data_IF_893905507180
#
_entry.id   IF_893905507180
#
_cell.length_a   1.000
_cell.length_b   1.000
_cell.length_c   1.000
_cell.angle_alpha   90.00
_cell.angle_beta   90.00
_cell.angle_gamma   90.00
#
_symmetry.space_group_name_H-M   'P 1'
#
loop_
_entity.id
_entity.type
_entity.pdbx_description
1 polymer ?
#
# COMPACT_ATOMS: atom_id res chain seq x y z
N UNK A 1 -50.73 -21.11 -4.72
CA UNK A 1 -50.95 -19.45 -6.22
C UNK A 1 -50.00 -18.60 -4.95
N UNK A 2 -49.20 -18.69 -6.07
CA UNK A 2 -47.70 -17.22 -5.75
C UNK A 2 -48.41 -16.32 -5.73
N UNK A 3 -47.18 -15.38 -4.84
CA UNK A 3 -47.30 -13.91 -5.18
C UNK A 3 -47.02 -12.87 -4.30
N UNK A 4 -46.50 -12.38 -3.22
CA UNK A 4 -45.81 -11.40 -2.95
C UNK A 4 -44.26 -11.29 -2.64
N UNK A 5 -44.11 -10.11 -3.53
CA UNK A 5 -42.53 -9.95 -3.36
C UNK A 5 -42.37 -9.04 -1.57
N UNK A 6 -41.13 -9.48 -1.59
CA UNK A 6 -40.77 -8.97 -0.10
C UNK A 6 -39.38 -7.71 -0.56
N UNK A 7 -39.75 -6.66 -0.53
CA UNK A 7 -39.00 -5.24 -1.06
C UNK A 7 -37.19 -5.85 0.15
N UNK A 8 -36.57 -5.24 -0.47
CA UNK A 8 -35.19 -5.57 -0.41
C UNK A 8 -34.74 -4.10 0.32
N UNK A 9 -34.60 -4.34 1.59
CA UNK A 9 -34.62 -2.79 2.35
C UNK A 9 -33.08 -2.55 2.29
N UNK A 10 -33.11 -1.39 1.44
CA UNK A 10 -32.05 0.12 1.47
C UNK A 10 -30.99 -0.16 2.72
N UNK A 11 -29.70 -0.44 2.13
CA UNK A 11 -28.63 -0.14 3.51
C UNK A 11 -28.82 1.06 4.74
N UNK A 12 -28.87 0.70 5.74
CA UNK A 12 -28.79 2.06 6.68
C UNK A 12 -27.72 2.72 6.58
N UNK A 13 -27.43 4.02 6.33
CA UNK A 13 -25.98 5.46 5.89
C UNK A 13 -24.70 4.34 6.81
N UNK A 14 -23.87 4.64 6.29
CA UNK A 14 -22.59 3.73 7.21
C UNK A 14 -22.25 4.63 8.47
N UNK A 15 -22.21 3.82 9.43
CA UNK A 15 -21.93 4.61 10.95
C UNK A 15 -20.89 5.15 10.79
N UNK A 16 -20.15 6.63 10.93
CA UNK A 16 -18.75 7.26 10.85
C UNK A 16 -17.80 5.91 12.20
N UNK A 17 -16.97 5.39 11.55
CA UNK A 17 -15.99 4.94 12.79
C UNK A 17 -13.82 4.66 12.30
N UNK A 18 -14.26 5.06 11.01
CA UNK A 18 -12.73 5.03 10.52
C UNK A 18 -12.36 6.11 10.66
N UNK A 19 -11.12 6.56 11.73
CA UNK A 19 -9.76 7.70 11.70
C UNK A 19 -9.26 7.73 10.62
N UNK A 20 -9.83 9.00 10.12
CA UNK A 20 -8.91 9.50 8.78
C UNK A 20 -7.81 10.50 9.43
N UNK A 21 -6.73 10.25 9.01
CA UNK A 21 -6.08 11.30 9.03
C UNK A 21 -5.51 12.20 7.84
N UNK A 22 -6.53 12.64 7.50
CA UNK A 22 -6.00 13.31 6.02
C UNK A 22 -5.09 14.27 6.43
N UNK A 23 -4.62 15.10 6.70
CA UNK A 23 -3.64 15.79 7.12
C UNK A 23 -2.11 15.50 6.91
N UNK A 24 -1.99 14.12 7.66
CA UNK A 24 -0.79 13.43 6.91
C UNK A 24 -0.55 12.90 5.54
N UNK A 25 -1.69 12.64 5.22
CA UNK A 25 -2.00 11.65 4.05
C UNK A 25 -1.12 12.80 2.93
N UNK A 26 -1.99 14.00 3.11
CA UNK A 26 -1.74 15.27 1.66
C UNK A 26 -0.53 15.61 1.90
N UNK A 27 0.00 15.86 3.19
CA UNK A 27 1.64 16.19 2.67
C UNK A 27 2.74 14.65 2.71
N UNK A 28 2.08 13.84 2.80
CA UNK A 28 2.94 12.61 2.22
C UNK A 28 2.71 12.67 0.94
N UNK A 29 1.48 12.83 0.10
CA UNK A 29 1.25 12.43 -0.89
C UNK A 29 1.75 13.38 -1.86
N UNK A 30 2.35 14.69 -1.30
CA UNK A 30 2.35 15.77 -2.38
C UNK A 30 3.86 16.04 -1.86
N UNK A 31 4.87 15.31 -1.13
CA UNK A 31 5.85 15.03 -1.13
C UNK A 31 6.57 14.12 -2.05
N UNK A 32 5.39 12.89 -2.30
CA UNK A 32 5.96 11.73 -2.53
C UNK A 32 6.05 11.72 -3.99
N UNK A 33 4.93 12.77 -4.65
CA UNK A 33 5.45 13.51 -6.01
C UNK A 33 6.24 14.02 -6.34
N UNK A 34 6.80 14.95 -5.44
CA UNK A 34 8.48 15.95 -5.09
C UNK A 34 9.08 15.23 -5.02
N UNK A 35 9.07 13.80 -4.60
CA UNK A 35 10.12 13.13 -4.51
C UNK A 35 10.56 12.54 -5.88
N UNK A 36 8.83 12.18 -6.33
CA UNK A 36 9.23 11.61 -8.12
C UNK A 36 9.96 12.54 -9.20
N UNK A 37 10.20 13.74 -8.91
CA UNK A 37 10.51 15.00 -9.62
C UNK A 37 12.11 15.20 -9.20
N UNK A 38 12.45 15.20 -8.20
CA UNK A 38 13.53 15.57 -7.88
C UNK A 38 14.61 14.34 -7.48
N UNK A 39 13.87 13.10 -6.72
CA UNK A 39 14.56 12.07 -6.32
C UNK A 39 15.33 11.64 -7.57
N UNK A 40 16.33 11.36 -8.09
CA UNK A 40 17.00 11.07 -9.05
C UNK A 40 16.97 9.81 -9.69
N UNK A 41 15.85 8.64 -9.18
CA UNK A 41 15.98 7.42 -9.76
C UNK A 41 15.21 7.11 -11.03
N UNK A 42 14.53 8.24 -11.64
CA UNK A 42 13.99 8.43 -12.97
C UNK A 42 14.69 8.20 -13.91
N UNK A 43 15.84 8.92 -13.59
CA UNK A 43 16.72 9.78 -14.96
C UNK A 43 17.64 8.54 -15.23
N UNK A 44 17.92 7.69 -14.62
CA UNK A 44 19.63 6.71 -15.30
C UNK A 44 18.84 5.56 -15.42
N UNK A 45 17.69 5.40 -15.13
CA UNK A 45 16.90 4.09 -15.80
C UNK A 45 16.13 4.33 -16.54
N UNK A 46 15.42 5.25 -17.09
CA UNK A 46 14.50 5.50 -18.41
C UNK A 46 13.34 6.05 -17.66
N UNK A 47 12.93 6.28 -16.43
CA UNK A 47 11.79 6.47 -15.96
C UNK A 47 11.17 5.98 -15.02
N UNK A 48 10.53 6.59 -13.84
CA UNK A 48 9.93 5.44 -12.75
C UNK A 48 9.01 4.20 -13.68
N UNK A 49 9.07 3.13 -12.97
CA UNK A 49 8.52 1.90 -13.41
C UNK A 49 7.20 2.06 -13.28
N UNK A 50 6.18 1.75 -14.36
CA UNK A 50 4.68 1.84 -14.58
C UNK A 50 3.73 1.87 -13.24
N UNK A 51 3.94 0.63 -12.38
CA UNK A 51 3.24 1.25 -11.48
C UNK A 51 3.26 1.85 -10.32
N UNK A 52 4.68 2.72 -10.18
CA UNK A 52 4.95 3.84 -9.33
C UNK A 52 4.50 4.62 -10.02
N UNK A 53 4.80 5.06 -11.12
CA UNK A 53 4.07 6.46 -11.52
C UNK A 53 2.19 6.65 -11.36
N UNK A 54 1.97 5.39 -11.92
CA UNK A 54 0.57 5.08 -11.37
C UNK A 54 0.05 5.58 -10.01
N UNK A 55 1.04 4.54 -8.89
CA UNK A 55 0.50 5.02 -7.59
C UNK A 55 1.35 7.02 -7.13
N UNK A 56 1.88 7.13 -7.65
CA UNK A 56 2.08 8.54 -6.89
C UNK A 56 1.15 9.97 -7.74
N UNK A 57 0.23 9.11 -9.03
CA UNK A 57 -0.72 10.23 -9.59
C UNK A 57 -1.87 9.65 -8.96
N UNK A 58 -2.07 8.62 -8.38
CA UNK A 58 -3.18 8.54 -7.50
C UNK A 58 -3.53 8.96 -6.15
N UNK A 59 -2.11 9.06 -5.48
CA UNK A 59 -2.42 9.32 -4.39
C UNK A 59 -2.07 11.18 -4.77
N UNK A 60 -1.16 12.19 -5.54
CA UNK A 60 -1.71 13.22 -5.59
C UNK A 60 -3.03 13.52 -6.28
N UNK A 61 -3.60 12.85 -6.46
CA UNK A 61 -5.30 13.01 -7.52
C UNK A 61 -6.00 12.80 -6.23
N UNK A 62 -6.30 11.67 -5.27
CA UNK A 62 -6.56 12.04 -3.84
C UNK A 62 -6.25 13.18 -3.41
N UNK A 63 -4.79 13.42 -2.97
CA UNK A 63 -4.45 15.00 -2.84
C UNK A 63 -4.94 16.14 -2.98
N UNK A 64 -5.33 16.31 -4.61
CA UNK A 64 -6.09 17.24 -4.78
C UNK A 64 -7.50 17.61 -4.95
N UNK A 65 -8.09 16.69 -4.69
CA UNK A 65 -9.60 16.23 -4.55
C UNK A 65 -10.05 16.80 -2.97
N UNK A 66 -8.91 16.60 -1.99
CA UNK A 66 -8.97 16.96 -0.76
C UNK A 66 -8.53 18.36 -0.68
N UNK A 67 -7.68 18.73 -0.85
CA UNK A 67 -7.00 20.35 -0.91
C UNK A 67 -8.44 20.77 -2.10
N UNK A 68 -8.97 20.55 -2.70
CA UNK A 68 -10.45 21.50 -3.45
C UNK A 68 -11.90 21.07 -2.32
N UNK A 69 -11.88 20.32 -1.64
CA UNK A 69 -12.87 19.91 -0.71
C UNK A 69 -12.51 20.72 0.57
N UNK A 70 -11.26 21.27 0.87
CA UNK A 70 -10.79 22.12 2.18
C UNK A 70 -10.59 24.08 1.38
N UNK A 71 -11.26 24.48 -0.05
CA UNK A 71 -11.45 25.32 -0.25
C UNK A 71 -10.13 26.15 -1.04
N UNK A 72 -9.40 25.21 -1.61
CA UNK A 72 -7.72 25.86 -2.13
C UNK A 72 -8.29 26.12 -3.56
N UNK A 73 -7.94 27.21 -4.29
CA UNK A 73 -8.41 28.06 -5.41
C UNK A 73 -8.46 26.76 -6.97
N UNK A 74 -8.99 27.08 -7.32
CA UNK A 74 -8.78 25.59 -8.77
C UNK A 74 -8.29 25.77 -9.38
N UNK A 75 -7.42 27.01 -9.72
CA UNK A 75 -6.41 27.30 -10.78
C UNK A 75 -4.82 26.60 -10.23
N UNK A 76 -4.94 26.82 -8.60
CA UNK A 76 -3.49 26.06 -7.83
C UNK A 76 -3.35 24.29 -8.04
N UNK A 77 -5.19 24.11 -8.06
CA UNK A 77 -4.99 22.73 -7.76
C UNK A 77 -4.59 22.06 -8.90
N UNK A 78 -6.06 22.50 -10.30
CA UNK A 78 -5.21 22.38 -11.97
C UNK A 78 -3.57 22.23 -12.38
N UNK A 79 -3.38 23.75 -11.94
CA UNK A 79 -1.64 23.44 -11.94
C UNK A 79 -0.77 22.43 -10.95
N UNK A 80 -1.34 21.44 -10.52
CA UNK A 80 -0.44 20.77 -9.60
C UNK A 80 -1.05 19.51 -10.39
N UNK A 81 -2.30 19.12 -11.22
CA UNK A 81 -3.01 18.13 -11.39
C UNK A 81 -1.99 17.89 -12.78
N UNK A 82 -1.75 19.02 -13.53
CA UNK A 82 -0.83 19.12 -14.96
C UNK A 82 0.51 18.68 -14.72
N UNK A 83 1.07 19.03 -13.20
CA UNK A 83 2.45 18.47 -13.07
C UNK A 83 2.06 16.76 -12.94
N UNK A 84 1.24 16.43 -12.08
CA UNK A 84 1.10 14.97 -12.02
C UNK A 84 0.53 14.45 -13.02
N UNK A 85 0.04 14.75 -13.86
CA UNK A 85 0.00 13.82 -15.28
C UNK A 85 1.74 13.66 -16.11
N UNK A 86 2.48 14.59 -16.18
CA UNK A 86 3.44 14.44 -16.64
C UNK A 86 4.47 14.08 -15.63
N UNK A 87 4.20 13.21 -14.80
CA UNK A 87 5.41 12.62 -13.81
C UNK A 87 5.95 11.20 -15.01
N UNK A 88 7.34 11.56 -14.77
CA UNK A 88 8.24 10.30 -15.92
C UNK A 88 8.04 8.72 -15.88
N UNK A 89 7.43 8.37 -16.83
CA UNK A 89 7.22 7.02 -17.04
C UNK A 89 8.11 6.46 -17.76
N UNK A 90 8.08 4.75 -17.77
CA UNK A 90 9.23 3.93 -18.33
C UNK A 90 9.49 4.18 -19.58
N UNK A 91 10.37 4.40 -20.18
CA UNK A 91 11.08 4.27 -21.34
C UNK A 91 11.55 5.49 -21.93
N UNK A 92 11.10 6.64 -20.94
CA UNK A 92 11.93 7.95 -21.55
C UNK A 92 13.21 7.75 -21.76
N UNK A 93 13.56 7.87 -22.90
CA UNK A 93 15.26 7.63 -22.67
C UNK A 93 16.13 8.75 -22.22
N UNK A 94 17.29 7.90 -21.33
CA UNK A 94 18.14 8.77 -20.44
C UNK A 94 19.19 9.35 -21.75
N UNK A 95 19.08 9.57 -22.96
CA UNK A 95 20.04 9.87 -23.85
C UNK A 95 19.21 11.48 -24.54
N UNK A 96 18.90 12.12 -23.88
CA UNK A 96 18.00 13.63 -23.91
C UNK A 96 18.83 14.55 -22.69
N UNK A 97 19.74 14.30 -22.62
CA UNK A 97 20.51 15.30 -21.74
C UNK A 97 20.74 16.87 -22.50
N UNK A 98 19.84 17.24 -22.23
CA UNK A 98 19.98 18.78 -22.63
C UNK A 98 19.81 19.69 -21.48
N UNK A 99 20.45 20.84 -20.76
CA UNK A 99 20.33 21.89 -20.32
C UNK A 99 18.54 22.31 -19.96
N UNK A 100 17.84 22.21 -21.40
CA UNK A 100 16.62 22.44 -21.26
C UNK A 100 15.42 21.38 -20.17
N UNK A 101 15.96 20.08 -19.72
CA UNK A 101 15.52 19.58 -19.11
C UNK A 101 15.92 19.81 -17.36
N UNK A 102 17.15 20.32 -17.57
CA UNK A 102 17.45 20.84 -15.78
C UNK A 102 16.22 21.85 -15.35
N UNK A 103 16.66 22.89 -16.33
CA UNK A 103 15.56 24.10 -16.21
C UNK A 103 14.07 23.66 -16.14
N UNK A 104 13.74 22.88 -16.94
CA UNK A 104 12.39 22.63 -16.57
C UNK A 104 11.82 21.71 -15.42
N UNK A 105 12.99 21.26 -14.85
CA UNK A 105 12.57 20.25 -13.56
C UNK A 105 12.30 21.26 -12.24
N UNK A 106 14.06 22.45 -12.40
CA UNK A 106 13.63 23.29 -11.62
C UNK A 106 12.25 24.49 -11.68
N UNK A 107 11.53 24.46 -12.71
CA UNK A 107 10.28 25.08 -12.55
C UNK A 107 9.82 24.33 -11.83
N UNK A 108 9.49 22.47 -12.30
CA UNK A 108 8.62 22.22 -11.37
C UNK A 108 8.89 22.10 -9.93
N UNK A 109 9.54 22.06 -9.67
CA UNK A 109 10.10 21.59 -8.63
C UNK A 109 9.76 22.98 -7.80
N UNK A 110 10.01 24.34 -8.16
CA UNK A 110 9.68 25.47 -7.49
C UNK A 110 8.00 25.64 -7.40
N UNK A 111 7.44 25.07 -8.24
CA UNK A 111 6.33 25.23 -8.56
C UNK A 111 5.39 23.98 -7.20
N UNK A 112 6.28 22.94 -7.08
CA UNK A 112 5.85 21.94 -6.06
C UNK A 112 5.87 22.15 -4.97
N UNK A 113 7.08 23.00 -4.80
CA UNK A 113 7.55 24.43 -3.36
C UNK A 113 6.24 24.91 -3.24
N UNK A 114 5.44 25.82 -3.83
CA UNK A 114 4.49 26.91 -4.09
C UNK A 114 3.51 25.76 -3.55
N UNK A 115 3.32 25.05 -3.96
CA UNK A 115 1.50 24.60 -3.86
C UNK A 115 2.08 23.89 -2.83
N UNK A 116 3.08 23.08 -1.98
CA UNK A 116 3.23 22.26 -0.87
C UNK A 116 2.91 23.68 0.44
N UNK A 117 3.36 24.79 -0.25
CA UNK A 117 3.14 25.93 0.70
C UNK A 117 1.51 26.38 0.85
N UNK A 118 0.83 26.18 -0.56
CA UNK A 118 -0.65 26.60 -0.32
C UNK A 118 -1.34 25.38 0.36
N UNK A 119 -0.83 23.87 0.28
CA UNK A 119 -1.62 22.87 0.73
C UNK A 119 -1.26 23.10 2.59
N UNK A 120 -0.40 23.11 2.65
CA UNK A 120 -0.14 23.30 4.30
C UNK A 120 -0.61 24.77 4.81
N UNK A 121 -0.49 25.54 4.22
CA UNK A 121 -1.60 27.14 4.85
C UNK A 121 -3.57 26.27 4.73
N UNK A 122 -3.62 25.83 3.66
CA UNK A 122 -4.87 25.39 4.14
C UNK A 122 -5.32 24.26 4.76
N UNK A 123 -4.60 23.43 5.06
CA UNK A 123 -4.61 22.30 6.23
C UNK A 123 -4.75 23.07 7.44
N UNK A 124 -4.16 24.23 7.78
CA UNK A 124 -4.02 25.40 9.00
C UNK A 124 -3.19 25.06 10.18
N UNK A 125 -3.63 25.65 11.06
CA UNK A 125 -2.08 25.64 12.17
C UNK A 125 -2.40 24.78 13.12
N UNK A 126 -3.77 23.89 13.43
CA UNK A 126 -3.57 23.21 14.80
C UNK A 126 -3.58 22.00 14.27
N UNK A 127 -3.74 21.29 13.18
CA UNK A 127 -3.37 20.14 12.92
C UNK A 127 -2.28 20.05 11.90
N UNK A 128 -1.23 21.36 11.49
CA UNK A 128 -0.20 20.87 10.43
C UNK A 128 0.90 20.63 10.57
N UNK A 129 1.16 20.08 12.17
CA UNK A 129 2.01 19.48 12.57
C UNK A 129 1.95 17.91 11.48
N UNK A 130 0.69 17.14 11.74
CA UNK A 130 0.53 16.13 10.66
C UNK A 130 0.97 16.22 9.33
N UNK A 131 0.32 17.09 8.85
CA UNK A 131 1.01 17.12 7.38
C UNK A 131 2.66 17.36 7.39
N UNK A 132 3.06 18.10 8.37
CA UNK A 132 4.52 18.01 8.37
C UNK A 132 5.31 16.68 8.61
N UNK A 133 4.61 15.96 9.35
CA UNK A 133 5.19 14.71 9.75
C UNK A 133 4.99 13.71 8.37
N UNK A 134 3.78 13.72 7.32
CA UNK A 134 3.42 13.59 6.28
C UNK A 134 5.16 13.62 5.37
N UNK A 135 5.09 14.79 4.88
CA UNK A 135 6.42 15.05 4.40
C UNK A 135 7.45 14.51 4.91
N UNK A 136 8.02 14.86 6.07
CA UNK A 136 9.40 13.81 6.32
C UNK A 136 9.38 12.91 6.38
N UNK A 137 8.17 12.05 6.40
CA UNK A 137 8.13 10.09 6.62
C UNK A 137 8.14 9.74 4.59
N UNK A 138 7.52 10.74 4.04
CA UNK A 138 7.58 10.56 2.88
C UNK A 138 8.81 10.77 2.46
N UNK A 139 9.97 11.73 2.70
CA UNK A 139 10.95 12.13 2.29
C UNK A 139 11.94 10.52 2.50
N UNK A 140 11.88 10.52 4.04
CA UNK A 140 13.14 9.52 4.34
C UNK A 140 12.33 8.11 3.66
N UNK A 141 11.20 7.93 3.46
CA UNK A 141 10.51 6.50 2.63
C UNK A 141 11.17 6.64 1.16
N UNK A 142 11.28 7.88 0.63
CA UNK A 142 11.71 8.15 -0.46
C UNK A 142 13.73 7.52 -1.04
N UNK A 143 14.69 8.77 0.20
CA UNK A 143 15.75 7.81 0.27
C UNK A 143 15.86 6.78 0.65
N UNK A 144 15.27 6.41 1.34
CA UNK A 144 15.60 4.50 1.65
C UNK A 144 15.35 3.54 0.68
N UNK A 145 14.13 3.79 -0.49
CA UNK A 145 14.09 3.12 -1.58
C UNK A 145 15.15 3.50 -2.54
N UNK A 146 15.33 4.54 -2.51
CA UNK A 146 16.51 4.89 -3.74
C UNK A 146 17.84 4.40 -3.49
N UNK A 147 18.16 4.19 -1.98
CA UNK A 147 19.10 3.26 -1.55
C UNK A 147 19.46 1.79 -1.95
N UNK A 148 18.37 0.96 -1.72
CA UNK A 148 17.73 -0.60 -1.78
C UNK A 148 18.07 -0.67 -3.43
N UNK A 149 17.47 0.67 -4.21
CA UNK A 149 17.76 0.62 -5.78
C UNK A 149 18.92 0.21 -5.89
N UNK A 150 19.52 1.97 -5.29
CA UNK A 150 21.74 1.37 -5.71
C UNK A 150 21.55 0.28 -5.26
N UNK A 151 21.54 -0.70 -4.50
CA UNK A 151 22.19 -1.58 -3.62
C UNK A 151 21.99 -2.97 -5.11
N UNK A 152 20.99 -2.71 -5.62
CA UNK A 152 20.65 -3.69 -6.37
C UNK A 152 20.98 -3.43 -7.99
N UNK A 153 21.72 -2.37 -8.37
CA UNK A 153 22.86 -1.79 -9.74
C UNK A 153 23.43 -3.26 -10.12
N UNK A 154 23.45 -3.27 -11.20
CA UNK A 154 24.64 -3.73 -11.89
C UNK A 154 25.85 -3.11 -11.54
N UNK A 155 27.04 -4.72 -11.11
CA UNK A 155 28.40 -3.87 -11.17
C UNK A 155 28.88 -2.84 -12.28
N UNK A 156 28.72 -2.84 -13.16
CA UNK A 156 28.62 -2.09 -14.75
C UNK A 156 28.60 -0.76 -14.24
N UNK A 157 27.38 -0.55 -13.22
CA UNK A 157 27.11 1.15 -12.66
C UNK A 157 27.18 1.37 -11.85
N UNK A 158 28.80 0.62 -11.01
CA UNK A 158 29.63 1.35 -9.67
C UNK A 158 29.87 2.42 -9.24
N UNK A 159 30.21 3.23 -10.48
CA UNK A 159 30.45 4.76 -9.87
C UNK A 159 29.24 5.32 -9.26
N UNK A 160 28.10 4.95 -10.26
CA UNK A 160 26.28 5.53 -10.14
C UNK A 160 26.06 5.35 -8.51
N UNK A 161 26.32 3.97 -8.64
CA UNK A 161 26.27 3.58 -7.19
C UNK A 161 26.72 4.49 -6.13
N UNK A 162 28.26 4.53 -6.15
CA UNK A 162 28.87 4.97 -5.18
C UNK A 162 28.39 6.47 -5.21
N UNK A 163 27.79 7.60 -6.08
CA UNK A 163 27.21 8.48 -5.79
C UNK A 163 25.78 8.93 -5.54
N UNK A 164 25.06 7.50 -5.68
CA UNK A 164 23.63 7.66 -5.27
C UNK A 164 23.94 7.07 -3.49
N UNK A 165 24.42 6.44 -3.22
CA UNK A 165 24.62 6.03 -1.66
C UNK A 165 25.06 7.12 -1.29
N UNK A 166 26.64 8.29 -1.51
CA UNK A 166 26.83 9.22 -1.19
C UNK A 166 25.67 10.32 -0.74
N UNK A 167 25.15 10.46 -1.46
CA UNK A 167 24.23 11.76 -2.22
C UNK A 167 23.34 11.28 -0.39
N UNK A 168 21.98 10.14 -1.00
CA UNK A 168 21.16 9.91 -0.29
C UNK A 168 21.20 9.39 1.26
N UNK A 169 22.15 9.10 1.65
CA UNK A 169 22.68 8.69 2.99
C UNK A 169 22.50 9.87 3.66
N UNK A 170 23.26 11.02 2.69
CA UNK A 170 23.66 12.58 3.37
C UNK A 170 22.30 13.12 3.43
N UNK A 171 21.39 12.71 2.46
CA UNK A 171 19.41 13.05 2.07
C UNK A 171 18.86 12.26 3.36
N UNK A 172 18.85 11.04 3.56
CA UNK A 172 18.78 10.44 4.73
C UNK A 172 18.71 11.10 6.47
N UNK A 173 20.12 10.84 6.28
CA UNK A 173 20.16 11.40 7.58
C UNK A 173 20.26 12.91 8.01
N UNK A 174 20.28 13.83 6.59
CA UNK A 174 19.18 15.25 7.05
C UNK A 174 18.35 15.07 7.24
N UNK A 175 16.77 14.58 6.76
CA UNK A 175 15.66 14.08 6.19
C UNK A 175 15.21 13.58 7.71
N UNK A 176 15.90 12.44 8.51
CA UNK A 176 16.10 12.08 9.95
C UNK A 176 16.16 13.05 11.04
N UNK A 177 17.16 13.66 10.97
CA UNK A 177 17.77 14.89 11.55
C UNK A 177 16.66 15.94 11.65
N UNK A 178 15.12 16.34 10.64
CA UNK A 178 14.71 17.15 10.99
C UNK A 178 13.28 16.77 11.63
N UNK A 179 12.95 15.24 11.17
CA UNK A 179 11.96 14.94 11.64
C UNK A 179 12.20 15.03 13.39
N UNK A 180 13.41 14.43 13.70
CA UNK A 180 13.61 14.31 15.08
C UNK A 180 13.73 15.51 15.73
N UNK A 181 14.52 16.80 15.22
CA UNK A 181 14.24 18.11 15.62
C UNK A 181 12.65 18.27 15.97
N UNK A 182 11.77 18.33 14.76
CA UNK A 182 10.90 18.47 14.72
C UNK A 182 9.67 18.04 16.07
N UNK A 183 9.93 16.74 15.99
CA UNK A 183 9.33 15.95 17.21
C UNK A 183 9.82 15.95 18.51
N UNK A 184 11.50 16.26 18.98
CA UNK A 184 11.77 16.09 19.86
C UNK A 184 12.41 17.69 20.54
N UNK A 185 12.93 18.28 20.24
CA UNK A 185 13.35 19.49 19.65
C UNK A 185 12.41 20.58 20.38
N UNK A 186 11.08 20.65 19.39
CA UNK A 186 9.83 21.45 19.94
C UNK A 186 9.02 20.85 20.97
N UNK A 187 9.30 19.90 21.16
CA UNK A 187 8.39 19.19 21.59
C UNK A 187 7.85 19.32 23.98
N UNK A 188 8.49 19.71 24.62
CA UNK A 188 8.19 20.06 25.63
C UNK A 188 7.14 20.93 25.92
N UNK A 189 6.23 21.10 25.02
CA UNK A 189 5.43 21.93 25.22
C UNK A 189 4.19 21.51 23.90
N UNK A 190 4.27 20.56 23.74
CA UNK A 190 3.19 20.26 22.41
C UNK A 190 1.62 19.80 23.10
N UNK A 191 1.14 20.18 22.44
CA UNK A 191 -0.54 19.68 23.02
C UNK A 191 -0.77 18.43 22.16
N UNK A 192 -0.60 17.22 23.15
CA UNK A 192 -1.19 16.08 22.33
C UNK A 192 -3.32 16.38 21.59
N UNK A 193 -3.40 16.29 20.64
CA UNK A 193 -4.50 16.23 20.06
C UNK A 193 -5.25 14.91 20.35
N UNK A 194 -6.52 14.77 21.57
CA UNK A 194 -6.66 13.43 21.72
C UNK A 194 -7.64 12.80 20.62
N UNK A 195 -7.92 13.25 19.46
CA UNK A 195 -8.35 12.48 17.98
C UNK A 195 -7.15 11.87 17.65
N UNK A 196 -6.01 12.01 17.85
CA UNK A 196 -5.07 12.15 17.07
C UNK A 196 -3.52 11.03 17.89
N UNK A 197 -4.44 10.65 18.73
CA UNK A 197 -3.62 9.82 20.10
C UNK A 197 -2.14 9.17 19.12
N UNK A 198 -3.18 8.28 18.73
CA UNK A 198 -2.38 6.58 18.38
C UNK A 198 -1.13 7.39 17.44
N UNK A 199 -1.35 8.50 16.21
CA UNK A 199 -0.31 8.78 15.41
C UNK A 199 0.55 9.79 16.27
N UNK A 200 -0.04 10.46 17.31
CA UNK A 200 1.17 11.19 18.17
C UNK A 200 2.12 10.19 18.84
N UNK A 201 1.60 8.82 18.68
CA UNK A 201 2.57 7.80 20.08
C UNK A 201 3.61 7.25 19.47
N UNK A 202 3.07 7.02 17.79
CA UNK A 202 3.61 6.32 17.03
C UNK A 202 4.93 7.14 16.09
N UNK A 203 4.62 8.15 16.07
CA UNK A 203 5.71 9.48 15.83
C UNK A 203 6.47 9.57 16.69
N UNK A 204 5.95 9.68 18.30
CA UNK A 204 6.98 9.80 19.21
C UNK A 204 8.11 8.92 19.40
N UNK A 205 7.17 7.17 19.56
CA UNK A 205 8.36 6.16 19.29
C UNK A 205 9.35 6.04 18.05
N UNK A 206 8.57 6.72 17.20
CA UNK A 206 9.61 6.44 15.71
C UNK A 206 10.54 7.31 15.89
N UNK A 207 10.70 8.78 15.89
CA UNK A 207 11.68 9.81 16.71
C UNK A 207 12.38 9.33 17.80
N UNK A 208 12.12 8.42 18.86
CA UNK A 208 12.86 8.05 19.68
C UNK A 208 14.06 6.90 19.15
N UNK A 209 13.78 6.18 17.99
CA UNK A 209 14.58 5.50 18.15
C UNK A 209 15.31 6.02 16.63
N UNK A 210 15.05 6.83 15.95
CA UNK A 210 15.35 7.85 14.92
C UNK A 210 16.70 8.85 15.80
N UNK A 211 16.97 9.10 16.81
CA UNK A 211 17.87 9.56 17.67
C UNK A 211 18.68 8.59 17.63
N UNK A 212 18.66 6.99 17.97
CA UNK A 212 19.51 5.85 18.09
C UNK A 212 19.92 5.58 16.87
N UNK A 213 19.85 5.83 15.98
CA UNK A 213 20.09 5.85 14.47
C UNK A 213 20.48 6.76 13.97
N UNK A 214 20.33 8.41 14.43
CA UNK A 214 21.44 9.20 14.35
C UNK A 214 22.72 8.95 14.72
N UNK A 215 23.19 8.36 15.71
CA UNK A 215 24.33 7.50 16.36
C UNK A 215 25.26 7.33 15.84
N UNK A 216 24.52 6.49 14.84
CA UNK A 216 24.82 4.88 14.67
C UNK A 216 24.26 5.08 13.24
N UNK A 217 24.20 5.52 11.67
CA UNK A 217 23.77 6.01 10.57
C UNK A 217 24.21 3.96 10.09
N UNK A 218 23.62 3.16 10.91
CA UNK A 218 23.61 1.68 9.99
C UNK A 218 22.80 0.83 8.86
N UNK A 219 21.44 0.75 9.01
CA UNK A 219 20.69 0.02 8.68
C UNK A 219 19.65 1.31 8.17
N UNK A 220 19.27 1.65 6.91
CA UNK A 220 18.22 2.30 5.94
C UNK A 220 17.39 0.98 6.06
N UNK A 221 17.12 0.00 6.28
CA UNK A 221 15.99 -0.81 5.96
C UNK A 221 15.18 -1.27 7.12
N UNK A 222 15.75 -1.15 9.01
CA UNK A 222 15.05 -0.81 9.71
C UNK A 222 14.36 0.17 10.04
N UNK A 223 15.08 1.27 9.76
CA UNK A 223 14.54 3.19 9.91
C UNK A 223 13.11 3.04 8.61
N UNK A 224 13.35 2.49 7.66
CA UNK A 224 12.05 2.33 6.21
C UNK A 224 10.88 1.49 7.07
N UNK A 225 11.55 -0.11 8.33
CA UNK A 225 10.47 -0.55 8.49
C UNK A 225 9.90 0.36 9.45
N UNK A 226 10.40 0.69 10.69
CA UNK A 226 9.32 1.63 11.27
C UNK A 226 8.98 2.59 11.23
N UNK A 227 9.16 3.47 9.91
CA UNK A 227 8.59 5.06 9.08
C UNK A 227 7.35 4.46 8.59
N UNK A 228 7.32 3.03 8.12
CA UNK A 228 6.36 2.59 7.39
C UNK A 228 5.23 2.22 8.52
N UNK A 229 5.34 1.84 9.76
CA UNK A 229 4.66 1.47 11.20
C UNK A 229 3.78 2.52 11.02
N UNK A 230 4.15 4.26 11.36
CA UNK A 230 3.98 5.43 11.58
C UNK A 230 3.03 5.89 10.17
N UNK A 231 3.69 5.55 8.63
CA UNK A 231 2.19 5.74 7.85
C UNK A 231 1.24 4.61 8.07
N UNK A 232 1.06 3.53 8.66
CA UNK A 232 -0.11 2.68 8.45
C UNK A 232 -0.81 2.95 9.72
N UNK A 233 -0.55 3.51 10.68
CA UNK A 233 -1.43 3.95 11.89
C UNK A 233 -2.08 5.30 11.32
N UNK A 234 -1.57 6.49 10.54
CA UNK A 234 -2.29 7.19 9.68
C UNK A 234 -2.93 6.46 8.15
N UNK A 235 -3.58 5.59 8.91
CA UNK A 235 -4.02 4.72 7.75
C UNK A 235 -3.25 4.76 6.04
N UNK A 236 -2.49 5.11 6.29
CA UNK A 236 -1.95 5.01 4.95
C UNK A 236 -1.08 3.73 4.62
N UNK A 237 -2.25 2.43 4.77
CA UNK A 237 -2.08 1.10 3.80
C UNK A 237 -1.32 1.42 2.46
N UNK A 238 -0.55 0.61 2.63
CA UNK A 238 0.36 0.39 0.58
C UNK A 238 -0.81 0.59 -0.24
N UNK A 239 -1.84 -0.41 -0.11
CA UNK A 239 -3.36 -0.60 -0.27
C UNK A 239 -4.39 0.98 -0.50
N UNK A 240 -4.09 2.14 0.42
CA UNK A 240 -4.53 3.79 0.37
C UNK A 240 -4.46 4.47 -0.92
N UNK A 241 -2.69 4.03 -1.39
CA UNK A 241 -2.01 4.76 -2.38
C UNK A 241 -2.81 3.99 -3.88
N UNK A 242 -2.91 2.87 -3.82
CA UNK A 242 -3.60 1.84 -5.03
C UNK A 242 -5.23 1.66 -5.14
N UNK A 243 -5.54 2.23 -3.92
CA UNK A 243 -6.95 1.46 -3.04
C UNK A 243 -8.00 2.63 -4.19
N UNK A 244 -7.56 3.86 -4.51
CA UNK A 244 -8.28 4.82 -5.09
C UNK A 244 -8.78 4.91 -7.07
N UNK A 245 -7.43 4.81 -7.47
CA UNK A 245 -7.03 5.10 -8.82
C UNK A 245 -6.35 4.02 -9.58
N UNK A 246 -4.95 3.62 -8.49
CA UNK A 246 -3.76 3.00 -9.25
C UNK A 246 -3.91 1.29 -10.09
N UNK A 247 -4.99 1.17 -9.97
CA UNK A 247 -5.26 -0.67 -10.25
C UNK A 247 -6.01 -0.57 -11.62
N UNK A 248 -5.86 0.97 -12.41
CA UNK A 248 -6.49 0.99 -13.89
C UNK A 248 -5.93 0.57 -14.58
N UNK A 249 -4.67 0.12 -14.69
CA UNK A 249 -4.24 -0.68 -15.68
C UNK A 249 -4.02 -2.00 -16.42
N UNK A 250 -3.83 -2.73 -15.20
CA UNK A 250 -3.69 -4.16 -14.69
C UNK A 250 -5.01 -4.46 -14.90
N UNK A 251 -6.22 -4.12 -14.65
CA UNK A 251 -7.50 -4.78 -14.19
C UNK A 251 -8.89 -3.71 -14.60
N UNK A 252 -8.65 -3.24 -15.63
CA UNK A 252 -9.19 -2.35 -16.80
C UNK A 252 -11.02 -3.22 -17.16
N UNK A 253 -11.44 -3.07 -16.07
CA UNK A 253 -12.84 -3.30 -16.08
C UNK A 253 -13.26 -2.35 -14.75
N UNK A 254 -13.92 -1.09 -15.02
CA UNK A 254 -14.24 -0.44 -13.93
C UNK A 254 -15.40 -1.20 -13.07
N UNK A 255 -15.29 -1.18 -11.74
CA UNK A 255 -16.21 -2.37 -10.56
C UNK A 255 -16.56 -1.26 -10.62
N UNK A 256 -18.50 -1.12 -10.79
CA UNK A 256 -19.29 -0.20 -10.66
C UNK A 256 -19.53 0.18 -8.99
N UNK A 257 -19.84 1.12 -8.53
CA UNK A 257 -20.28 1.52 -7.27
C UNK A 257 -20.98 0.72 -6.97
N UNK A 258 -20.88 -0.19 -5.72
CA UNK A 258 -22.44 -0.79 -4.54
C UNK A 258 -23.69 -0.77 -5.37
N UNK A 259 -23.89 -0.76 -6.69
CA UNK A 259 -25.08 -1.48 -7.37
C UNK A 259 -25.49 -2.51 -8.12
N UNK A 260 -23.92 -2.72 -9.16
CA UNK A 260 -24.03 -3.93 -9.92
C UNK A 260 -23.33 -5.07 -10.66
N UNK A 261 -22.32 -5.57 -9.39
CA UNK A 261 -21.35 -6.35 -9.89
C UNK A 261 -22.05 -8.06 -9.04
N UNK A 262 -22.26 -8.54 -10.17
CA UNK A 262 -22.51 -10.47 -10.01
C UNK A 262 -21.70 -10.97 -9.12
N UNK A 263 -21.98 -11.10 -7.65
CA UNK A 263 -21.19 -11.81 -6.81
C UNK A 263 -21.15 -12.94 -7.76
N UNK A 264 -20.61 -13.41 -8.31
CA UNK A 264 -19.76 -14.40 -9.10
C UNK A 264 -20.50 -14.03 -10.98
N UNK A 265 -19.32 -14.41 -11.65
CA UNK A 265 -19.98 -14.11 -12.74
C UNK A 265 -20.45 -15.63 -12.71
N UNK A 266 -22.00 -15.93 -13.62
CA UNK A 266 -23.09 -17.18 -13.29
C UNK A 266 -21.90 -18.28 -13.80
N UNK A 267 -21.60 -19.03 -13.27
CA UNK A 267 -20.32 -20.09 -13.27
C UNK A 267 -20.99 -21.02 -13.10
N UNK A 268 -20.82 -22.47 -13.59
CA UNK A 268 -21.07 -23.60 -13.71
C UNK A 268 -20.09 -24.50 -12.43
N UNK A 269 -20.66 -25.66 -11.93
CA UNK A 269 -19.80 -26.43 -11.07
C UNK A 269 -18.16 -26.95 -11.42
N UNK A 270 -18.40 -26.64 -13.02
CA UNK A 270 -16.83 -27.22 -13.62
C UNK A 270 -16.20 -26.68 -13.65
N UNK A 271 -16.32 -25.13 -13.81
CA UNK A 271 -15.49 -24.32 -14.36
C UNK A 271 -14.99 -23.68 -12.73
N UNK A 272 -15.39 -23.92 -12.09
CA UNK A 272 -14.93 -23.63 -10.67
C UNK A 272 -13.92 -25.06 -10.10
N UNK A 273 -14.12 -26.70 -10.82
CA UNK A 273 -13.92 -27.89 -10.56
C UNK A 273 -11.99 -27.25 -11.19
N UNK A 274 -12.53 -27.21 -12.39
CA UNK A 274 -11.48 -26.68 -13.53
C UNK A 274 -10.09 -25.58 -12.73
N UNK A 275 -10.50 -24.72 -12.89
CA UNK A 275 -9.72 -23.54 -11.70
C UNK A 275 -9.13 -24.38 -11.06
N UNK A 276 -9.99 -25.33 -10.09
CA UNK A 276 -9.13 -25.76 -8.51
C UNK A 276 -8.30 -26.37 -8.93
N UNK A 277 -8.52 -27.95 -10.40
CA UNK A 277 -7.25 -28.48 -10.31
C UNK A 277 -6.20 -28.38 -11.42
N UNK A 278 -6.80 -26.79 -11.87
CA UNK A 278 -5.23 -26.08 -12.10
C UNK A 278 -4.30 -25.64 -11.34
N UNK A 279 -5.27 -25.06 -10.27
CA UNK A 279 -4.17 -24.47 -8.92
C UNK A 279 -3.91 -25.76 -8.22
N UNK A 280 -4.47 -27.09 -8.00
CA UNK A 280 -3.35 -28.11 -7.32
C UNK A 280 -2.72 -28.63 -8.24
N UNK A 281 -2.37 -28.73 -9.41
CA UNK A 281 -1.55 -29.18 -10.13
C UNK A 281 -0.34 -28.12 -9.93
N UNK A 282 -0.50 -27.57 -10.00
CA UNK A 282 1.05 -26.05 -9.94
C UNK A 282 1.16 -26.07 -8.44
N UNK A 283 0.67 -26.26 -7.52
CA UNK A 283 0.78 -26.33 -6.02
C UNK A 283 1.81 -27.73 -5.54
N UNK A 284 1.64 -29.04 -6.34
CA UNK A 284 2.12 -29.93 -6.64
C UNK A 284 3.19 -30.12 -7.55
N UNK A 285 3.49 -28.45 -8.23
CA UNK A 285 4.71 -28.98 -8.49
C UNK A 285 5.85 -28.35 -8.41
N UNK A 286 7.10 -28.87 -8.09
CA UNK A 286 8.27 -28.52 -7.15
C UNK A 286 8.75 -27.21 -7.86
N UNK A 287 8.86 -26.24 -6.99
CA UNK A 287 9.34 -24.92 -7.39
C UNK A 287 10.62 -24.66 -7.64
N UNK A 288 11.29 -25.87 -7.59
CA UNK A 288 12.76 -25.87 -7.78
C UNK A 288 12.97 -26.10 -9.42
N UNK A 289 11.98 -26.27 -10.09
CA UNK A 289 12.14 -26.04 -11.57
C UNK A 289 12.31 -24.23 -11.81
N UNK A 290 12.68 -23.01 -12.55
CA UNK A 290 12.45 -22.27 -13.25
C UNK A 290 11.35 -21.59 -12.59
N UNK A 291 11.24 -20.82 -11.19
CA UNK A 291 10.55 -20.02 -10.73
C UNK A 291 9.75 -19.27 -11.39
N UNK A 292 10.33 -18.66 -13.04
CA UNK A 292 9.91 -17.65 -13.36
C UNK A 292 8.42 -18.42 -14.35
N UNK A 293 9.04 -19.96 -14.94
CA UNK A 293 7.87 -20.60 -15.17
C UNK A 293 6.59 -20.91 -14.44
N UNK A 294 6.63 -21.25 -13.29
CA UNK A 294 5.79 -21.43 -12.16
C UNK A 294 5.30 -20.20 -11.83
N UNK A 295 5.84 -18.96 -12.00
CA UNK A 295 5.23 -17.70 -12.01
C UNK A 295 4.39 -17.43 -13.14
N UNK A 296 4.90 -17.42 -14.29
CA UNK A 296 4.08 -17.28 -15.60
C UNK A 296 2.79 -17.90 -15.78
N UNK A 297 2.62 -19.30 -14.96
CA UNK A 297 1.69 -20.26 -15.01
C UNK A 297 0.61 -19.78 -14.05
N UNK A 298 0.74 -19.35 -12.95
CA UNK A 298 0.15 -18.46 -11.89
C UNK A 298 -0.70 -17.35 -12.45
N UNK A 299 0.40 -16.73 -13.04
CA UNK A 299 -0.29 -14.97 -14.16
C UNK A 299 -1.50 -15.81 -14.74
N UNK A 300 -1.29 -16.91 -15.47
CA UNK A 300 -2.38 -17.47 -16.22
C UNK A 300 -3.33 -17.86 -15.84
N UNK A 301 -3.12 -18.72 -14.67
CA UNK A 301 -4.39 -19.18 -14.03
C UNK A 301 -5.10 -17.86 -13.19
N UNK A 302 -4.60 -16.61 -12.95
CA UNK A 302 -5.04 -15.37 -12.02
C UNK A 302 -6.18 -15.34 -13.11
N UNK A 303 -5.57 -15.30 -14.58
CA UNK A 303 -6.43 -14.57 -15.98
C UNK A 303 -7.76 -15.33 -15.98
N UNK A 304 -7.48 -16.52 -16.12
CA UNK A 304 -8.62 -17.59 -16.35
C UNK A 304 -9.71 -17.32 -15.35
N UNK A 305 -9.14 -17.61 -13.90
CA UNK A 305 -10.12 -17.59 -12.64
C UNK A 305 -10.92 -16.30 -12.82
N UNK A 306 -10.14 -15.11 -13.06
CA UNK A 306 -10.99 -13.96 -13.25
C UNK A 306 -12.14 -14.26 -13.94
N UNK A 307 -11.99 -14.85 -15.48
CA UNK A 307 -12.62 -14.39 -16.55
C UNK A 307 -13.96 -15.46 -16.37
N UNK A 308 -13.90 -16.42 -15.90
CA UNK A 308 -14.47 -17.83 -15.74
C UNK A 308 -15.25 -17.48 -13.90
N UNK A 309 -14.62 -16.86 -12.85
CA UNK A 309 -15.19 -17.22 -11.59
C UNK A 309 -15.45 -15.64 -11.17
N UNK A 310 -14.50 -14.69 -11.67
CA UNK A 310 -15.13 -13.17 -11.28
C UNK A 310 -13.93 -12.89 -10.16
N UNK A 311 -13.38 -11.31 -10.35
CA UNK A 311 -12.06 -11.18 -9.54
C UNK A 311 -12.06 -11.02 -8.40
N UNK A 312 -13.44 -11.44 -7.41
CA UNK A 312 -13.38 -11.33 -5.79
C UNK A 312 -13.91 -13.11 -5.41
N UNK A 313 -14.17 -13.85 -6.25
CA UNK A 313 -14.60 -15.12 -6.35
C UNK A 313 -13.59 -15.66 -5.17
N UNK A 314 -14.05 -16.69 -4.17
CA UNK A 314 -12.87 -17.04 -3.13
C UNK A 314 -11.54 -17.91 -3.73
N UNK A 315 -11.94 -18.65 -4.71
CA UNK A 315 -10.92 -19.57 -5.55
C UNK A 315 -10.03 -18.55 -6.19
N UNK A 316 -10.09 -17.23 -6.75
CA UNK A 316 -9.88 -16.00 -7.91
C UNK A 316 -8.68 -15.08 -6.62
N UNK A 317 -9.10 -15.49 -5.81
CA UNK A 317 -8.39 -14.86 -4.13
C UNK A 317 -7.50 -15.21 -3.66
N UNK A 318 -7.83 -16.61 -3.78
CA UNK A 318 -6.58 -18.11 -3.33
C UNK A 318 -5.69 -18.06 -4.50
N UNK A 319 -5.75 -18.25 -5.48
CA UNK A 319 -5.00 -17.75 -6.73
C UNK A 319 -4.14 -17.03 -6.62
N UNK A 320 -4.43 -15.88 -6.38
CA UNK A 320 -4.32 -14.44 -6.23
C UNK A 320 -2.97 -14.97 -5.11
N UNK A 321 -3.41 -15.11 -4.19
CA UNK A 321 -2.35 -15.61 -3.07
C UNK A 321 -0.82 -16.74 -3.55
N UNK A 322 -1.19 -17.43 -4.24
CA UNK A 322 -0.70 -18.44 -4.89
C UNK A 322 0.83 -17.41 -5.26
N UNK A 323 0.39 -17.03 -6.43
CA UNK A 323 0.85 -15.43 -7.00
C UNK A 323 1.87 -14.90 -6.78
N UNK A 324 1.20 -14.50 -5.14
CA UNK A 324 2.19 -13.68 -4.30
C UNK A 324 2.99 -14.57 -3.65
N UNK A 325 2.86 -15.66 -3.08
CA UNK A 325 4.26 -16.50 -2.64
C UNK A 325 5.42 -16.75 -3.66
N UNK A 326 4.72 -16.68 -5.45
CA UNK A 326 5.98 -17.14 -6.42
C UNK A 326 7.20 -15.89 -6.56
N UNK A 327 6.66 -14.93 -5.82
CA UNK A 327 7.65 -13.61 -5.59
C UNK A 327 8.43 -14.20 -4.19
N UNK A 328 8.43 -15.06 -3.82
CA UNK A 328 9.63 -15.30 -2.54
C UNK A 328 10.79 -16.36 -3.16
N UNK A 329 10.75 -17.21 -4.16
CA UNK A 329 11.91 -17.77 -4.59
C UNK A 329 12.56 -16.57 -5.47
N UNK A 330 11.82 -15.69 -5.65
CA UNK A 330 12.61 -14.28 -6.58
C UNK A 330 12.95 -13.25 -5.94
N UNK A 331 13.38 -13.59 -4.28
CA UNK A 331 13.73 -12.62 -3.33
C UNK A 331 13.15 -11.56 -3.33
N UNK A 332 11.51 -11.32 -3.42
CA UNK A 332 10.67 -10.11 -3.47
C UNK A 332 9.74 -10.73 -2.44
N UNK A 333 10.25 -10.53 -1.05
CA UNK A 333 9.12 -11.67 0.19
C UNK A 333 8.32 -10.21 0.70
N UNK A 334 8.77 -8.86 0.42
CA UNK A 334 7.94 -7.45 0.95
C UNK A 334 6.73 -7.61 -0.30
N UNK A 335 6.84 -7.50 -1.84
CA UNK A 335 5.79 -7.73 -2.64
C UNK A 335 4.86 -8.61 -2.66
N UNK A 336 5.74 -9.62 -2.07
CA UNK A 336 4.20 -11.37 -1.52
C UNK A 336 3.49 -10.60 -0.41
N UNK A 337 4.23 -10.00 0.14
CA UNK A 337 3.71 -9.31 1.48
C UNK A 337 2.44 -8.48 1.06
N UNK A 338 2.70 -7.28 0.37
CA UNK A 338 2.30 -6.57 0.13
C UNK A 338 0.66 -6.87 -0.63
N UNK A 339 0.97 -8.18 -1.68
CA UNK A 339 -0.10 -8.70 -2.65
C UNK A 339 -1.23 -9.11 -1.34
N UNK A 340 -0.24 -10.02 -0.68
CA UNK A 340 -1.20 -11.16 0.62
C UNK A 340 -1.89 -9.91 1.14
N UNK A 341 -1.59 -8.63 1.52
CA UNK A 341 -2.42 -7.87 2.65
C UNK A 341 -3.57 -7.36 1.83
N UNK A 342 -3.48 -7.14 0.61
CA UNK A 342 -4.35 -6.84 -0.54
C UNK A 342 -5.49 -7.45 -0.45
N UNK A 343 -5.07 -8.67 -0.64
CA UNK A 343 -6.44 -9.95 -0.86
C UNK A 343 -7.11 -9.88 0.26
N UNK A 344 -6.45 -9.97 1.63
CA UNK A 344 -7.37 -9.62 2.53
C UNK A 344 -8.02 -8.49 2.92
N UNK A 345 -7.77 -7.48 2.12
CA UNK A 345 -8.67 -5.95 2.37
C UNK A 345 -9.63 -6.26 0.96
N UNK A 346 -9.43 -6.32 -0.18
CA UNK A 346 -10.05 -6.70 -1.02
C UNK A 346 -10.98 -7.75 -0.53
N UNK A 347 -11.06 -8.79 0.12
CA UNK A 347 -12.08 -9.78 1.14
C UNK A 347 -12.95 -8.86 1.67
N UNK A 348 -12.43 -8.10 2.94
CA UNK A 348 -13.44 -7.13 3.69
C UNK A 348 -13.78 -6.29 3.15
N UNK A 349 -13.83 -5.66 1.76
CA UNK A 349 -14.36 -4.89 1.45
C UNK A 349 -15.49 -5.03 0.73
N UNK A 350 -15.38 -6.10 0.10
CA UNK A 350 -16.71 -7.00 -0.77
C UNK A 350 -17.45 -8.05 -0.10
N UNK A 351 -17.07 -8.87 0.92
CA UNK A 351 -17.60 -9.73 1.19
C UNK A 351 -18.38 -9.24 2.98
N UNK A 352 -17.56 -7.45 3.59
CA UNK A 352 -17.66 -7.07 4.84
C UNK A 352 -17.03 -7.61 5.71
N UNK A 353 -17.52 -7.21 6.81
CA UNK A 353 -16.38 -7.43 8.58
C UNK A 353 -16.89 -8.91 8.63
N UNK A 354 -18.36 -9.06 8.56
CA UNK A 354 -18.68 -10.53 9.56
C UNK A 354 -19.00 -11.57 8.81
N UNK A 355 -18.39 -11.67 7.22
CA UNK A 355 -18.97 -12.90 5.86
C UNK A 355 -17.87 -14.03 6.26
N UNK A 356 -18.42 -15.15 6.06
CA UNK A 356 -17.79 -16.62 6.55
C UNK A 356 -16.56 -16.48 5.18
N UNK A 357 -16.61 -15.82 4.10
CA UNK A 357 -15.39 -15.95 2.81
C UNK A 357 -14.52 -14.97 3.46
N UNK A 358 -14.50 -13.84 4.17
CA UNK A 358 -13.84 -12.73 4.21
C UNK A 358 -12.35 -13.49 4.92
N UNK A 359 -13.39 -14.73 6.13
CA UNK A 359 -12.38 -15.01 7.06
C UNK A 359 -11.52 -16.09 6.55
N UNK A 360 -12.17 -17.02 5.75
CA UNK A 360 -11.56 -18.18 4.78
C UNK A 360 -10.26 -17.55 4.21
N UNK A 361 -10.40 -16.16 3.57
CA UNK A 361 -9.42 -15.99 2.60
C UNK A 361 -8.19 -15.24 3.43
N UNK A 362 -8.77 -14.32 4.73
CA UNK A 362 -7.86 -13.57 5.68
C UNK A 362 -7.12 -14.75 6.46
N UNK A 363 -7.62 -16.26 6.71
CA UNK A 363 -7.12 -17.13 7.11
C UNK A 363 -5.89 -17.62 6.06
N UNK A 364 -6.27 -18.06 4.80
CA UNK A 364 -5.36 -18.44 3.67
C UNK A 364 -4.25 -17.35 4.09
N UNK A 365 -4.12 -16.19 3.38
CA UNK A 365 -3.70 -14.68 4.59
C UNK A 365 -2.45 -14.88 4.75
N UNK A 366 -2.81 -15.16 6.12
CA UNK A 366 -1.98 -15.04 7.14
C UNK A 366 -1.17 -16.14 7.44
N UNK A 367 -1.65 -17.41 6.83
CA UNK A 367 -0.28 -18.57 6.42
C UNK A 367 0.48 -18.33 5.76
N UNK A 368 0.33 -17.42 4.37
CA UNK A 368 0.69 -17.51 3.40
C UNK A 368 2.10 -16.60 4.07
N UNK A 369 1.94 -15.60 4.61
CA UNK A 369 2.49 -14.67 5.73
C UNK A 369 3.67 -14.81 6.59
N UNK A 370 3.32 -16.10 7.05
CA UNK A 370 3.28 -16.44 8.50
C UNK A 370 4.42 -17.56 9.02
N UNK A 371 5.34 -17.43 7.42
CA UNK A 371 6.72 -18.06 8.02
C UNK A 371 7.86 -16.39 7.36
N UNK A 372 7.67 -15.91 6.51
CA UNK A 372 8.02 -14.42 6.14
C UNK A 372 7.97 -13.38 6.37
N UNK A 373 6.71 -13.09 7.35
CA UNK A 373 6.47 -11.97 7.57
C UNK A 373 5.47 -11.92 9.31
N UNK A 374 5.95 -12.41 9.70
CA UNK A 374 5.58 -12.54 11.37
C UNK A 374 4.87 -11.03 11.65
N UNK A 375 5.20 -9.86 11.56
CA UNK A 375 4.55 -8.87 11.71
C UNK A 375 3.17 -8.94 11.17
N UNK A 376 3.15 -8.32 10.08
CA UNK A 376 2.27 -8.63 8.87
C UNK A 376 1.21 -9.86 8.96
N UNK A 377 1.74 -10.70 9.49
CA UNK A 377 0.63 -11.83 9.74
C UNK A 377 -0.20 -12.00 10.76
N UNK A 378 0.65 -11.40 11.93
CA UNK A 378 0.28 -10.65 13.07
C UNK A 378 -0.97 -9.48 13.35
N UNK A 379 -0.93 -8.68 12.51
CA UNK A 379 -1.84 -7.83 12.41
C UNK A 379 -3.46 -8.65 11.92
N UNK A 380 -2.89 -9.71 10.93
CA UNK A 380 -3.92 -10.09 10.35
C UNK A 380 -4.81 -11.19 11.25
N UNK A 381 -3.66 -11.58 12.24
CA UNK A 381 -4.41 -12.45 13.34
C UNK A 381 -4.92 -11.60 14.51
N UNK A 382 -4.70 -10.50 14.67
CA UNK A 382 -4.99 -9.52 16.24
C UNK A 382 -6.27 -8.88 15.76
N UNK A 383 -6.83 -8.80 14.66
CA UNK A 383 -7.83 -7.75 14.33
C UNK A 383 -9.30 -8.53 13.33
N UNK A 384 -9.09 -9.59 12.62
CA UNK A 384 -10.04 -10.44 12.67
C UNK A 384 -10.05 -11.99 13.11
N UNK A 385 -9.03 -12.48 13.07
CA UNK A 385 -9.06 -14.20 12.91
C UNK A 385 -8.94 -14.52 14.55
N UNK A 386 -8.15 -13.39 15.49
CA UNK A 386 -8.20 -14.06 16.61
C UNK A 386 -9.93 -13.59 17.30
N UNK A 387 -10.69 -12.18 16.73
CA UNK A 387 -11.65 -12.24 17.64
C UNK A 387 -12.97 -13.11 16.85
N UNK A 388 -12.51 -13.88 16.03
CA UNK A 388 -13.77 -15.09 15.94
C UNK A 388 -13.55 -16.22 16.54
N UNK A 389 -12.14 -16.64 16.50
CA UNK A 389 -11.83 -18.05 17.05
C UNK A 389 -11.89 -18.10 18.62
N UNK A 390 -12.18 -17.07 19.27
CA UNK A 390 -12.49 -17.32 20.76
C UNK A 390 -13.50 -16.91 21.20
N UNK A 391 -14.44 -16.44 20.03
CA UNK A 391 -15.84 -16.30 20.39
C UNK A 391 -16.29 -17.76 21.11
N UNK A 392 -16.81 -17.56 21.59
CA UNK A 392 -17.96 -18.96 22.52
C UNK A 392 -18.83 -19.53 21.41
N UNK A 393 -19.45 -18.17 21.27
CA UNK A 393 -20.53 -18.68 19.90
C UNK A 393 -20.57 -17.70 19.22
N UNK A 394 -20.32 -18.78 18.15
CA UNK A 394 -21.20 -17.59 16.45
C UNK A 394 -22.09 -18.63 15.68
N UNK A 395 -22.72 -17.57 14.80
CA UNK A 395 -23.45 -17.60 14.06
C UNK A 395 -23.15 -19.07 13.25
N UNK A 396 -24.53 -20.17 12.48
CA UNK A 396 -24.36 -21.37 12.15
C UNK A 396 -22.89 -20.93 10.57
N UNK A 397 -23.42 -19.91 10.06
CA UNK A 397 -22.49 -19.59 8.91
C UNK A 397 -20.94 -19.71 8.83
N UNK A 398 -20.85 -19.18 10.47
CA UNK A 398 -19.34 -19.45 10.74
C UNK A 398 -18.91 -19.96 11.55
N UNK A 399 -19.40 -21.21 11.88
CA UNK A 399 -18.80 -22.18 12.61
C UNK A 399 -17.71 -23.20 11.52
N UNK A 400 -18.11 -23.20 10.08
CA UNK A 400 -16.86 -24.01 9.48
C UNK A 400 -15.57 -22.97 9.40
N UNK A 401 -15.55 -21.52 9.27
CA UNK A 401 -14.61 -20.83 9.42
C UNK A 401 -13.95 -20.49 10.59
N UNK A 402 -14.54 -20.66 11.26
CA UNK A 402 -13.73 -20.60 13.09
C UNK A 402 -13.64 -21.77 13.39
N UNK A 403 -13.83 -22.95 12.61
CA UNK A 403 -12.88 -24.27 13.30
C UNK A 403 -11.83 -24.21 12.22
N UNK A 404 -11.48 -24.09 11.14
CA UNK A 404 -10.70 -23.72 10.10
C UNK A 404 -9.42 -22.91 11.06
N UNK A 405 -9.41 -21.75 11.17
CA UNK A 405 -9.19 -20.93 11.77
C UNK A 405 -8.58 -21.00 13.50
N UNK A 406 -9.28 -22.18 13.76
CA UNK A 406 -8.61 -22.68 14.99
C UNK A 406 -7.76 -23.22 14.73
N UNK A 407 -7.74 -24.59 13.77
CA UNK A 407 -6.92 -25.40 13.64
C UNK A 407 -5.45 -24.69 13.14
N UNK A 408 -5.60 -23.28 11.99
CA UNK A 408 -4.64 -23.05 11.47
C UNK A 408 -3.71 -22.05 12.55
N UNK A 409 -3.95 -22.31 13.49
CA UNK A 409 -3.51 -21.63 14.87
C UNK A 409 -2.92 -22.45 15.90
N UNK A 410 -3.02 -23.67 15.57
CA UNK A 410 -2.98 -24.46 16.75
C UNK A 410 -4.15 -24.54 17.99
N UNK A 411 -5.05 -23.78 17.86
CA UNK A 411 -5.97 -23.88 19.03
C UNK A 411 -6.40 -24.71 19.57
N UNK A 412 -6.66 -25.74 18.86
CA UNK A 412 -7.06 -27.04 18.77
C UNK A 412 -6.52 -28.16 19.38
N UNK A 413 -4.87 -27.89 19.88
CA UNK A 413 -4.31 -28.71 19.93
C UNK A 413 -3.93 -28.97 21.99
N UNK A 414 -4.90 -28.15 22.36
CA UNK A 414 -4.79 -28.82 24.04
C UNK A 414 -5.70 -30.28 24.14
N UNK A 415 -6.46 -31.00 23.89
CA UNK A 415 -6.89 -32.01 24.26
C UNK A 415 -6.10 -33.52 24.66
#
# INVERSE_FOLDING_TARGET
MTGAGRRDLEPPAPASGVESYPEFRIGFCLEDVYCAYVEWSGLVAGGHPEPEVERIRDLGGWAADELRARGVDAASVDRFEELLAGVPGPGENPDRITEQRADERQRIVVRLEEFLGVARKAVGTRRGRYFDYGVMLSRIGACTRTLRFADRLPPELDALRTTMRAKYKAELVRAVRVLVAFVVDLSPERPRDPAQRELDHAVDEFAGYAVTWLATPDSAEELHRRGKEVTLVAGMHTSDAISRHGRRHLYREPLPRHERIPLAVPHDTEDRTRVESLRQELLDKPVGGSWRAHHDALRELVALSRSVLGPVHPTTLHVQADLAMAHLPAGEPDTAADMLLDIAETALRYYGPAHPTRYLVVAHVHNCLGRWHPAAARQLYEFPLKSLALKDEVPEQLRHPRAMIRRYLGLDAEG
#
